data_IF_583709433623
#
_entry.id   IF_583709433623
#
_cell.length_a   1.000
_cell.length_b   1.000
_cell.length_c   1.000
_cell.angle_alpha   90.00
_cell.angle_beta   90.00
_cell.angle_gamma   90.00
#
_symmetry.space_group_name_H-M   'P 1'
#
loop_
_entity.id
_entity.type
_entity.pdbx_description
1 polymer ?
#
# COMPACT_ATOMS: atom_id res chain seq x y z
N UNK A 1 -1.18 -1.53 -9.22
CA UNK A 1 -0.64 0.01 -8.74
C UNK A 1 0.91 -0.92 -7.61
N UNK A 2 1.88 -0.27 -7.15
CA UNK A 2 2.77 -0.69 -6.62
C UNK A 2 2.71 -0.60 -5.29
N UNK A 3 2.10 0.66 -4.82
CA UNK A 3 1.46 0.98 -3.13
C UNK A 3 0.69 -0.06 -2.55
N UNK A 4 -0.36 -0.46 -3.56
CA UNK A 4 -1.22 -1.35 -3.07
C UNK A 4 -0.83 -2.55 -2.52
N UNK A 5 0.01 -3.13 -3.70
CA UNK A 5 0.78 -4.43 -3.21
C UNK A 5 2.15 -4.31 -2.65
N UNK A 6 2.74 -3.29 -2.14
CA UNK A 6 3.58 -3.21 -0.99
C UNK A 6 2.71 -3.47 0.08
N UNK A 7 1.98 -2.20 0.58
CA UNK A 7 1.04 -2.49 1.63
C UNK A 7 0.09 -3.82 1.72
N UNK A 8 -0.54 -4.33 0.76
CA UNK A 8 -1.18 -5.71 1.36
C UNK A 8 -0.01 -7.03 1.28
N UNK A 9 1.13 -6.88 0.71
CA UNK A 9 2.40 -7.65 1.17
C UNK A 9 2.94 -7.45 2.44
N UNK A 10 2.76 -6.41 3.12
CA UNK A 10 3.75 -6.22 4.13
C UNK A 10 2.72 -6.25 5.43
N UNK A 11 1.15 -6.31 5.11
CA UNK A 11 0.63 -6.84 6.34
C UNK A 11 0.30 -8.38 6.49
N UNK A 12 0.47 -9.11 4.89
CA UNK A 12 0.33 -10.17 5.04
C UNK A 12 1.32 -11.49 5.84
N UNK A 13 2.48 -10.11 5.27
CA UNK A 13 4.14 -11.27 5.31
C UNK A 13 4.93 -10.95 6.78
N UNK A 14 3.63 -9.30 7.14
CA UNK A 14 4.28 -9.10 8.92
C UNK A 14 5.65 -8.72 9.06
N UNK A 15 6.41 -8.11 7.97
CA UNK A 15 8.12 -8.18 8.11
C UNK A 15 8.52 -6.91 8.83
N UNK A 16 7.58 -5.92 8.38
CA UNK A 16 7.69 -4.72 9.38
C UNK A 16 6.08 -3.97 9.14
N UNK A 17 6.02 -2.67 9.84
CA UNK A 17 4.35 -2.46 9.88
C UNK A 17 4.64 -0.97 9.02
N UNK A 18 3.78 -1.25 7.60
CA UNK A 18 4.06 -0.10 6.80
C UNK A 18 3.67 1.18 7.26
N UNK A 19 4.16 2.39 7.11
CA UNK A 19 3.64 3.76 7.30
C UNK A 19 3.98 4.70 5.57
N UNK A 20 3.20 5.69 5.83
CA UNK A 20 3.37 6.52 4.64
C UNK A 20 4.51 7.14 4.09
N UNK A 21 5.70 7.82 5.34
CA UNK A 21 7.22 7.50 5.05
C UNK A 21 7.54 6.35 4.20
N UNK A 22 7.03 4.98 4.30
CA UNK A 22 7.93 4.29 3.56
C UNK A 22 7.15 4.66 1.94
N UNK A 23 6.43 5.21 1.69
CA UNK A 23 6.02 5.56 0.11
C UNK A 23 5.71 7.07 0.26
N UNK A 24 6.99 7.63 0.61
CA UNK A 24 6.30 8.98 0.38
C UNK A 24 5.49 9.82 0.28
N UNK A 25 4.48 9.12 1.47
CA UNK A 25 3.01 9.95 1.14
C UNK A 25 3.10 10.31 2.59
N UNK A 26 2.33 11.67 2.63
CA UNK A 26 1.58 11.81 4.20
C UNK A 26 1.07 11.43 5.00
N UNK A 27 0.71 10.92 6.04
CA UNK A 27 -0.26 10.22 7.51
C UNK A 27 -1.62 10.77 6.89
N UNK A 28 -2.01 11.42 6.01
CA UNK A 28 -3.86 11.41 5.47
C UNK A 28 -3.84 11.18 4.33
N UNK A 29 -2.85 10.87 2.78
CA UNK A 29 -2.99 10.23 2.05
C UNK A 29 -2.68 8.56 2.48
N UNK A 30 -2.00 8.01 2.90
CA UNK A 30 -1.91 6.83 3.57
C UNK A 30 -2.97 6.80 4.37
N UNK A 31 -3.80 6.77 5.15
CA UNK A 31 -4.88 6.65 5.97
C UNK A 31 -6.03 6.78 5.02
N UNK A 32 -6.17 7.82 3.75
CA UNK A 32 -6.41 7.75 2.82
C UNK A 32 -6.92 5.82 1.93
N UNK A 33 -5.51 5.67 1.72
CA UNK A 33 -4.99 4.55 1.16
C UNK A 33 -5.65 3.43 1.85
N UNK A 34 -5.82 3.42 3.16
CA UNK A 34 -6.20 2.23 4.03
C UNK A 34 -7.55 2.39 4.31
N UNK A 35 -7.91 3.03 4.21
CA UNK A 35 -9.48 3.46 4.07
C UNK A 35 -10.24 3.11 2.64
N UNK A 36 -9.42 3.05 1.89
CA UNK A 36 -9.84 2.66 0.14
C UNK A 36 -9.81 0.76 0.85
N UNK A 37 -8.87 0.75 0.78
CA UNK A 37 -8.32 -1.42 1.35
C UNK A 37 -9.42 -1.86 2.18
N UNK A 38 -10.06 -1.14 3.43
CA UNK A 38 -11.02 -1.37 4.05
C UNK A 38 -12.20 -1.94 3.51
N UNK A 39 -12.62 -0.04 2.94
CA UNK A 39 -13.58 -0.21 1.82
C UNK A 39 -14.09 -1.59 0.83
N UNK A 40 -12.74 -2.09 -0.36
CA UNK A 40 -12.87 -2.64 -0.76
C UNK A 40 -12.64 -3.95 -0.22
N UNK A 41 -12.88 -4.19 0.66
CA UNK A 41 -12.65 -5.54 1.74
C UNK A 41 -11.56 -6.49 1.68
N UNK A 42 -10.29 -5.49 1.11
CA UNK A 42 -8.93 -6.12 0.76
C UNK A 42 -8.15 -6.70 2.23
N UNK A 43 -8.95 -5.68 3.49
CA UNK A 43 -8.13 -5.84 4.62
C UNK A 43 -9.10 -5.69 5.70
N UNK A 44 -8.41 -6.01 7.23
CA UNK A 44 -9.36 -5.97 7.59
C UNK A 44 -9.02 -5.71 9.46
N UNK A 45 -9.01 -5.37 10.68
CA UNK A 45 -8.94 -5.36 11.66
C UNK A 45 -7.51 -4.25 11.76
N UNK A 46 -7.97 -3.38 11.24
CA UNK A 46 -7.29 -2.22 11.46
C UNK A 46 -7.37 -1.37 12.23
N UNK A 47 -6.86 -1.13 13.67
CA UNK A 47 -6.89 -0.53 14.32
C UNK A 47 -7.11 1.28 14.07
N UNK A 48 -7.82 2.03 14.90
CA UNK A 48 -7.61 3.74 14.91
C UNK A 48 -8.03 3.91 16.83
N UNK A 49 -6.91 4.52 16.33
CA UNK A 49 -7.23 5.79 17.99
C UNK A 49 -6.70 6.86 18.08
N UNK A 50 -7.38 7.56 18.31
CA UNK A 50 -7.54 8.92 18.40
C UNK A 50 -6.95 9.12 16.92
N UNK A 51 -5.78 10.06 16.45
CA UNK A 51 -5.39 10.26 15.14
C UNK A 51 -4.44 9.48 14.63
N UNK A 52 -4.00 8.21 15.37
CA UNK A 52 -3.13 7.07 14.63
C UNK A 52 -4.02 5.90 14.35
N UNK A 53 -3.18 5.42 13.38
CA UNK A 53 -3.42 4.08 12.62
C UNK A 53 -2.46 3.20 12.92
N UNK A 54 -2.95 2.04 13.23
CA UNK A 54 -2.37 1.10 13.46
C UNK A 54 -2.43 -0.27 13.19
N UNK A 55 -1.79 -0.74 12.32
CA UNK A 55 -1.90 -1.86 11.06
C UNK A 55 -1.45 -2.96 11.60
N UNK A 56 -0.69 -2.90 12.74
CA UNK A 56 -0.12 -4.49 13.79
C UNK A 56 -1.36 -5.59 13.62
N UNK A 57 -2.68 -5.12 14.03
CA UNK A 57 -3.36 -6.33 13.93
C UNK A 57 -4.04 -6.65 12.77
N UNK A 58 -4.16 -5.47 11.60
CA UNK A 58 -4.29 -5.84 10.32
C UNK A 58 -4.04 -7.22 9.92
N UNK A 59 -5.47 -7.68 9.21
CA UNK A 59 -5.01 -8.91 8.12
C UNK A 59 -5.55 -8.86 6.73
N UNK A 60 -5.10 -9.24 5.73
CA UNK A 60 -5.63 -9.51 4.34
C UNK A 60 -6.77 -10.27 4.45
N UNK A 61 -7.79 -10.47 3.78
CA UNK A 61 -9.08 -11.11 3.59
C UNK A 61 -8.87 -11.73 2.50
N UNK A 62 -10.09 -12.88 2.23
CA UNK A 62 -9.49 -13.40 0.99
C UNK A 62 -9.52 -12.42 -0.30
N UNK A 63 -10.38 -11.35 -0.53
CA UNK A 63 -10.37 -10.68 -1.79
C UNK A 63 -8.60 -9.74 -1.30
N UNK A 64 -8.38 -9.43 -0.55
CA UNK A 64 -6.60 -8.95 -0.14
C UNK A 64 -5.81 -10.05 -0.87
N UNK A 65 -5.46 -11.11 -0.30
CA UNK A 65 -5.06 -12.38 -0.99
C UNK A 65 -4.64 -12.48 -2.35
N UNK A 66 -6.57 -12.47 -2.82
CA UNK A 66 -6.76 -12.39 -5.01
C UNK A 66 -5.88 -11.13 -5.48
N UNK A 67 -6.26 -9.85 -4.60
CA UNK A 67 -5.56 -8.80 -4.95
C UNK A 67 -4.04 -8.81 -5.14
N UNK A 68 -3.59 -9.31 -4.20
CA UNK A 68 -2.03 -9.54 -3.83
C UNK A 68 -1.26 -10.41 -4.91
N UNK A 69 -2.05 -11.58 -5.28
CA UNK A 69 -1.65 -12.80 -6.22
C UNK A 69 -1.98 -11.99 -7.80
N UNK A 70 -3.01 -10.72 -7.88
CA UNK A 70 -2.88 -10.41 -9.49
C UNK A 70 -1.89 -9.37 -9.61
N UNK A 71 -0.86 -8.79 -8.40
CA UNK A 71 -0.14 -7.58 -8.51
C UNK A 71 1.14 -8.69 -8.89
N UNK A 72 1.67 -10.14 -8.38
CA UNK A 72 2.33 -10.89 -8.01
C UNK A 72 3.46 -10.59 -8.82
N UNK A 73 3.57 -9.91 -10.14
CA UNK A 73 4.69 -9.60 -11.01
C UNK A 73 5.34 -8.69 -10.41
N UNK A 74 4.81 -7.78 -9.80
CA UNK A 74 5.77 -6.72 -8.78
C UNK A 74 6.61 -7.24 -7.67
N UNK A 75 6.60 -8.62 -7.54
CA UNK A 75 7.93 -9.74 -6.79
C UNK A 75 8.63 -9.61 -6.90
N UNK A 76 9.09 -9.73 -7.90
CA UNK A 76 10.01 -9.57 -8.78
C UNK A 76 10.84 -8.99 -8.78
N UNK A 77 10.70 -7.78 -8.54
CA UNK A 77 11.34 -6.37 -8.26
C UNK A 77 11.21 -5.64 -7.00
N UNK A 78 10.89 -6.05 -6.28
CA UNK A 78 10.12 -5.90 -5.00
C UNK A 78 11.64 -5.22 -4.16
N UNK A 79 11.76 -4.32 -3.61
CA UNK A 79 12.94 -3.54 -3.21
C UNK A 79 12.61 -3.40 -1.95
N UNK A 80 13.90 -3.32 -1.14
CA UNK A 80 14.12 -3.17 0.47
C UNK A 80 13.46 -1.42 0.92
N UNK A 81 12.79 -2.01 2.11
CA UNK A 81 11.72 -0.57 2.67
C UNK A 81 12.75 0.65 2.40
N UNK A 82 13.63 1.20 2.49
CA UNK A 82 14.76 1.77 1.98
C UNK A 82 14.38 2.82 0.72
N UNK A 83 13.99 1.61 -0.07
CA UNK A 83 13.69 2.18 -1.26
C UNK A 83 12.42 2.00 -1.88
N UNK A 84 11.29 1.72 -0.89
CA UNK A 84 10.16 1.59 -1.70
C UNK A 84 9.44 3.01 -1.85
N UNK A 85 9.64 4.16 -1.24
CA UNK A 85 9.39 5.33 -1.54
C UNK A 85 9.63 5.75 -3.15
N UNK A 86 10.95 5.16 -3.74
CA UNK A 86 11.24 5.60 -5.03
C UNK A 86 10.74 4.69 -6.07
N UNK A 87 10.73 3.47 -5.86
CA UNK A 87 9.49 2.90 -6.84
C UNK A 87 8.34 2.88 -6.70
N UNK A 88 7.51 3.19 -5.91
CA UNK A 88 5.76 3.57 -6.37
C UNK A 88 5.66 4.85 -6.76
N UNK A 89 6.98 5.71 -6.74
CA UNK A 89 7.07 6.82 -7.44
C UNK A 89 6.38 6.81 -8.65
N UNK A 90 7.51 5.60 -9.43
CA UNK A 90 7.25 5.57 -10.88
C UNK A 90 5.56 5.62 -11.25
N UNK A 91 5.05 4.65 -10.46
CA UNK A 91 3.38 5.08 -10.93
C UNK A 91 2.80 6.42 -10.98
N UNK A 92 3.20 7.27 -9.83
CA UNK A 92 2.94 8.87 -9.61
C UNK A 92 3.35 9.30 -11.23
N UNK A 93 4.54 8.92 -11.71
CA UNK A 93 5.34 9.92 -13.22
C UNK A 93 4.99 9.19 -14.08
N UNK A 94 4.29 7.91 -14.16
CA UNK A 94 3.50 7.67 -15.46
C UNK A 94 2.46 8.29 -15.64
N UNK A 95 1.71 8.67 -14.50
CA UNK A 95 0.08 8.66 -14.51
C UNK A 95 0.33 10.49 -14.62
N UNK A 96 1.28 11.07 -14.04
CA UNK A 96 1.33 12.36 -14.55
C UNK A 96 1.77 13.12 -15.62
N UNK A 97 2.77 12.18 -16.89
CA UNK A 97 2.65 11.97 -18.02
C UNK A 97 2.05 11.66 -18.77
N UNK A 98 0.84 11.24 -18.17
CA UNK A 98 -0.01 10.84 -19.39
C UNK A 98 -1.47 12.06 -19.08
N UNK A 99 -1.23 13.18 -18.36
CA UNK A 99 -2.33 14.43 -17.80
C UNK A 99 -1.80 15.53 -18.79
N UNK A 100 -0.59 15.25 -19.53
CA UNK A 100 -0.34 16.72 -20.18
C UNK A 100 -0.48 16.35 -21.82
N UNK A 101 -1.39 15.53 -22.66
CA UNK A 101 -2.31 15.36 -23.76
C UNK A 101 -3.63 15.75 -23.73
N UNK A 102 -4.22 17.29 -23.21
CA UNK A 102 -4.82 17.45 -24.29
C UNK A 102 -5.18 19.07 -24.40
#
# INVERSE_FOLDING_TARGET
>A
MRVIYSVLKEINEKRFVPEGADYGLKDIEFEGLIRFLENEKAIERVLRMHDQLFLKPARLTKIGLALLEEYKEYEKIYPERGQLKDWVQVDKILYSNDAEDE
#
